data_IF_519263143135
#
_entry.id   IF_519263143135
#
_cell.length_a   1.000
_cell.length_b   1.000
_cell.length_c   1.000
_cell.angle_alpha   90.00
_cell.angle_beta   90.00
_cell.angle_gamma   90.00
#
_symmetry.space_group_name_H-M   'P 1'
#
loop_
_entity.id
_entity.type
_entity.pdbx_description
1 polymer ?
#
# COMPACT_ATOMS: atom_id res chain seq x y z
N UNK A 1 -5.11 30.50 1.24
CA UNK A 1 -6.20 29.68 0.01
C UNK A 1 -5.69 28.10 0.32
N UNK A 2 -5.90 27.37 1.17
CA UNK A 2 -5.55 25.58 0.99
C UNK A 2 -6.15 25.35 -0.24
N UNK A 3 -5.49 24.79 -1.31
CA UNK A 3 -5.43 24.36 -2.69
C UNK A 3 -5.59 22.85 -2.32
N UNK A 4 -7.03 22.76 -1.69
CA UNK A 4 -7.37 21.03 -1.04
C UNK A 4 -7.20 20.59 -2.33
N UNK A 5 -6.35 20.08 -3.21
CA UNK A 5 -6.92 18.75 -4.48
C UNK A 5 -7.32 17.40 -3.54
N UNK A 6 -8.59 17.34 -4.79
CA UNK A 6 -9.48 15.73 -4.06
C UNK A 6 -8.82 14.42 -5.00
N UNK A 7 -8.33 13.84 -4.14
CA UNK A 7 -8.27 12.23 -4.97
C UNK A 7 -9.23 11.55 -4.92
N UNK A 8 -9.99 10.90 -6.06
CA UNK A 8 -10.99 9.87 -5.90
C UNK A 8 -10.41 8.20 -5.16
N UNK A 9 -11.17 7.55 -4.81
CA UNK A 9 -10.88 6.15 -4.04
C UNK A 9 -9.96 5.47 -4.98
N UNK A 10 -10.22 5.24 -6.22
CA UNK A 10 -9.76 4.34 -7.38
C UNK A 10 -8.62 5.06 -7.64
N UNK A 11 -8.59 6.23 -8.03
CA UNK A 11 -7.59 6.81 -8.14
C UNK A 11 -6.32 6.98 -7.19
N UNK A 12 -6.35 6.77 -5.60
CA UNK A 12 -5.85 6.54 -4.36
C UNK A 12 -5.51 5.23 -4.65
N UNK A 13 -5.79 4.24 -4.29
CA UNK A 13 -6.13 2.64 -4.54
C UNK A 13 -5.12 2.56 -5.74
N UNK A 14 -4.95 3.00 -6.60
CA UNK A 14 -3.89 2.66 -7.97
C UNK A 14 -2.83 3.37 -7.36
N UNK A 15 -2.35 4.45 -7.07
CA UNK A 15 -1.66 5.16 -6.49
C UNK A 15 -0.92 4.14 -5.45
N UNK A 16 -1.67 3.58 -4.52
CA UNK A 16 -1.17 2.72 -3.90
C UNK A 16 -0.81 1.59 -3.97
N UNK A 17 -1.24 0.81 -4.70
CA UNK A 17 -0.77 0.26 -5.93
C UNK A 17 0.65 0.40 -6.81
N UNK A 18 0.49 1.36 -7.25
CA UNK A 18 1.75 1.69 -8.39
C UNK A 18 3.12 1.79 -6.85
N UNK A 19 2.66 2.36 -6.07
CA UNK A 19 3.85 2.89 -4.56
C UNK A 19 4.38 1.18 -4.59
N UNK A 20 3.67 0.55 -3.83
CA UNK A 20 3.80 -0.91 -3.11
C UNK A 20 4.35 -1.67 -4.59
N UNK A 21 3.92 -1.84 -5.41
CA UNK A 21 4.32 -2.10 -6.78
C UNK A 21 6.13 -2.01 -7.26
N UNK A 22 6.31 -0.30 -7.16
CA UNK A 22 7.81 0.34 -6.66
C UNK A 22 8.54 -0.38 -6.14
N UNK A 23 8.13 -0.11 -4.39
CA UNK A 23 8.89 -0.90 -3.37
C UNK A 23 9.18 -2.24 -3.62
N UNK A 24 7.84 -3.61 -4.06
CA UNK A 24 8.51 -4.75 -4.22
C UNK A 24 9.67 -5.04 -5.14
N UNK A 25 9.75 -4.66 -6.37
CA UNK A 25 10.52 -4.29 -7.30
C UNK A 25 11.79 -4.00 -6.57
N UNK A 26 11.91 -3.19 -6.58
CA UNK A 26 13.05 -2.30 -5.36
C UNK A 26 14.05 -3.57 -4.51
N UNK A 27 12.96 -4.09 -3.70
CA UNK A 27 13.23 -4.68 -2.66
C UNK A 27 13.63 -6.12 -3.01
N UNK A 28 13.43 -6.48 -4.48
CA UNK A 28 13.73 -8.05 -5.31
C UNK A 28 12.33 -9.23 -4.23
N UNK A 29 10.75 -8.29 -4.36
CA UNK A 29 10.07 -9.23 -4.15
C UNK A 29 9.75 -10.05 -5.27
N UNK A 30 9.57 -11.15 -5.23
CA UNK A 30 8.67 -11.95 -6.15
C UNK A 30 7.43 -12.21 -5.87
N UNK A 31 6.11 -12.05 -6.52
CA UNK A 31 4.32 -12.51 -6.23
C UNK A 31 4.16 -11.54 -7.07
N UNK A 32 2.62 -11.25 -7.12
CA UNK A 32 1.67 -10.35 -6.96
C UNK A 32 0.75 -9.66 -6.20
N UNK A 33 0.28 -8.40 -6.81
CA UNK A 33 -0.28 -7.38 -5.81
C UNK A 33 -1.61 -8.30 -5.94
N UNK A 34 -2.48 -8.23 -4.54
CA UNK A 34 -3.44 -8.76 -4.35
C UNK A 34 -4.80 -8.01 -4.21
N UNK A 35 -4.72 -7.34 -3.32
CA UNK A 35 -5.48 -5.67 -2.82
C UNK A 35 -4.81 -4.41 -1.91
N UNK A 36 -5.40 -3.86 -2.17
CA UNK A 36 -5.47 -2.50 -1.47
C UNK A 36 -6.43 -1.80 -0.99
N UNK A 37 -6.30 -1.49 -0.02
CA UNK A 37 -7.47 -0.81 1.21
C UNK A 37 -6.42 0.26 1.93
N UNK A 38 -7.66 1.24 2.26
CA UNK A 38 -7.11 2.31 3.01
C UNK A 38 -6.94 1.54 4.71
N UNK A 39 -5.71 2.36 5.05
CA UNK A 39 -5.30 1.37 6.57
C UNK A 39 -6.75 2.32 7.51
N UNK A 40 -7.28 1.51 8.10
CA UNK A 40 -8.47 1.43 8.82
C UNK A 40 -7.88 1.94 10.12
N UNK A 41 -6.84 1.66 10.51
CA UNK A 41 -6.15 2.30 12.05
C UNK A 41 -4.98 3.35 11.59
N UNK A 42 -4.93 3.85 10.56
CA UNK A 42 -4.38 5.05 9.89
C UNK A 42 -5.56 6.06 10.42
N UNK A 43 -6.33 6.19 11.00
CA UNK A 43 -6.75 7.30 11.65
C UNK A 43 -6.49 8.57 11.17
N UNK A 44 -7.31 9.01 10.02
CA UNK A 44 -7.12 10.46 9.96
C UNK A 44 -8.68 11.05 10.95
N UNK A 45 -8.05 12.37 11.50
CA UNK A 45 -9.21 12.56 12.95
C UNK A 45 -10.24 13.64 12.03
N UNK A 46 -10.37 13.36 10.81
CA UNK A 46 -10.89 14.65 9.70
C UNK A 46 -12.17 13.47 9.19
N UNK A 47 -12.52 12.44 8.71
CA UNK A 47 -12.95 11.62 8.39
C UNK A 47 -12.99 11.90 6.68
N UNK A 48 -11.73 12.10 6.28
CA UNK A 48 -11.08 12.08 5.21
C UNK A 48 -10.87 10.66 4.54
N UNK A 49 -10.68 10.62 3.33
CA UNK A 49 -9.92 9.26 2.82
C UNK A 49 -8.28 8.93 3.53
N UNK A 50 -7.91 8.36 4.16
CA UNK A 50 -6.34 7.58 4.82
C UNK A 50 -5.45 8.06 3.56
N UNK A 51 -4.85 8.96 3.96
CA UNK A 51 -3.66 8.85 3.21
C UNK A 51 -2.20 7.47 3.07
N UNK A 52 -2.78 6.89 4.07
CA UNK A 52 -1.93 5.48 4.23
C UNK A 52 -3.43 4.45 3.97
N UNK A 53 -2.22 3.88 3.06
CA UNK A 53 -3.27 2.70 2.26
C UNK A 53 -2.35 1.42 2.89
N UNK A 54 -3.15 0.15 3.10
CA UNK A 54 -2.60 -1.09 3.14
C UNK A 54 -2.63 -1.97 1.76
N UNK A 55 -1.69 -2.59 1.35
CA UNK A 55 -1.48 -2.70 -0.16
C UNK A 55 -0.78 -4.93 0.16
N UNK A 56 -1.45 -5.78 -0.27
CA UNK A 56 -1.28 -7.24 0.13
C UNK A 56 -0.13 -7.84 -0.70
N UNK A 57 0.56 -8.66 -0.74
CA UNK A 57 0.90 -9.13 -1.77
C UNK A 57 1.28 -10.61 -1.83
N UNK A 58 0.92 -11.59 -2.44
CA UNK A 58 2.21 -12.82 -2.45
C UNK A 58 3.07 -12.48 -2.30
N UNK A 59 3.86 -14.28 -1.68
CA UNK A 59 5.43 -13.05 -2.10
C UNK A 59 5.66 -15.28 -2.39
N UNK A 60 6.54 -14.81 -3.32
CA UNK A 60 7.33 -16.20 -3.67
C UNK A 60 8.43 -15.99 -3.39
N UNK A 61 9.24 -17.21 -2.69
CA UNK A 61 10.79 -16.83 -2.19
C UNK A 61 11.06 -18.59 -2.78
N UNK A 62 12.28 -18.50 -3.78
CA UNK A 62 12.80 -19.61 -4.50
C UNK A 62 12.00 -20.41 -5.01
N UNK A 63 10.81 -19.80 -5.46
CA UNK A 63 9.49 -20.81 -6.66
C UNK A 63 8.45 -21.57 -5.49
N UNK A 64 8.76 -20.91 -3.73
CA UNK A 64 7.59 -21.74 -2.96
C UNK A 64 6.89 -20.60 -2.81
N UNK A 65 5.36 -20.23 -3.01
CA UNK A 65 4.67 -19.17 -2.48
C UNK A 65 4.44 -19.68 -1.02
N UNK A 66 4.41 -18.58 -0.68
CA UNK A 66 4.06 -18.07 1.08
C UNK A 66 2.69 -18.63 1.14
N UNK A 67 2.20 -19.61 2.33
CA UNK A 67 0.66 -19.42 2.87
C UNK A 67 0.79 -17.98 3.55
N UNK A 68 0.36 -17.00 3.04
CA UNK A 68 -0.15 -15.59 3.53
C UNK A 68 0.90 -14.04 3.18
N UNK A 69 -0.11 -13.44 2.58
CA UNK A 69 -0.15 -11.86 2.33
C UNK A 69 1.24 -11.25 2.51
N UNK A 70 2.30 -11.01 2.15
CA UNK A 70 3.12 -9.82 3.06
C UNK A 70 2.36 -8.65 2.49
N UNK A 71 2.56 -7.62 3.72
CA UNK A 71 1.64 -6.19 4.27
C UNK A 71 2.53 -4.95 3.65
N UNK A 72 2.29 -4.21 3.14
CA UNK A 72 2.99 -3.15 2.79
C UNK A 72 2.26 -1.53 3.12
N UNK A 73 2.32 -0.94 4.24
CA UNK A 73 2.06 0.25 3.84
C UNK A 73 2.43 1.09 3.45
N UNK A 74 1.82 2.01 2.50
CA UNK A 74 1.95 3.07 1.71
C UNK A 74 1.34 4.43 2.14
N UNK A 75 2.16 5.31 2.20
CA UNK A 75 1.73 6.86 2.19
C UNK A 75 1.68 7.17 0.88
N UNK A 76 0.64 8.02 0.07
CA UNK A 76 0.60 8.55 -1.31
C UNK A 76 0.94 9.81 -1.09
N UNK A 77 0.63 10.26 -0.11
CA UNK A 77 1.06 11.92 -0.32
C UNK A 77 2.93 12.10 -0.59
N UNK A 78 3.79 11.45 0.40
CA UNK A 78 4.80 11.44 0.12
C UNK A 78 5.52 10.23 -1.17
N UNK A 79 4.67 9.45 -1.35
CA UNK A 79 4.75 8.04 -2.47
C UNK A 79 5.68 7.57 -1.71
N UNK A 80 5.81 6.77 -0.67
CA UNK A 80 6.82 6.04 -0.26
C UNK A 80 5.65 5.44 0.33
N UNK A 81 6.85 3.81 1.10
CA UNK A 81 6.20 2.53 1.53
C UNK A 81 7.22 1.67 2.26
N UNK A 82 6.54 0.95 2.90
CA UNK A 82 7.59 -0.07 3.97
C UNK A 82 6.61 -1.30 3.88
N UNK A 83 7.46 -2.44 4.55
CA UNK A 83 6.95 -3.28 5.20
C UNK A 83 6.14 -3.38 6.64
N UNK A 84 4.82 -3.38 6.96
CA UNK A 84 4.26 -3.34 8.13
C UNK A 84 5.35 -4.96 8.83
N UNK A 85 5.51 -4.28 10.12
CA UNK A 85 6.37 -5.15 11.10
C UNK A 85 5.60 -6.36 11.16
N UNK A 86 5.64 -7.30 11.64
CA UNK A 86 4.81 -8.37 12.19
C UNK A 86 4.29 -8.28 12.96
N UNK A 87 3.37 -8.69 13.75
CA UNK A 87 3.00 -8.41 15.19
C UNK A 87 3.43 -9.25 16.55
#
# INVERSE_FOLDING_TARGET
MNNTRRLSMSKARSLAMQVAEDFARHGGWEGALLSAEPDARAADHRGRTPVQWMVAFSTVLRGVEYDGPRLVRVDIENGTAHETPDP
#
